data_IF_938288774841
#
_entry.id   IF_938288774841
#
_cell.length_a   1.000
_cell.length_b   1.000
_cell.length_c   1.000
_cell.angle_alpha   90.00
_cell.angle_beta   90.00
_cell.angle_gamma   90.00
#
_symmetry.space_group_name_H-M   'P 1'
#
loop_
_entity.id
_entity.type
_entity.pdbx_description
1 polymer ?
#
# COMPACT_ATOMS: atom_id res chain seq x y z
N UNK A 1 5.59 -26.96 7.32
CA UNK A 1 6.36 -26.25 6.71
C UNK A 1 5.70 -24.45 5.69
N UNK A 2 4.61 -24.58 6.18
CA UNK A 2 3.55 -22.67 5.64
C UNK A 2 4.46 -21.75 6.80
N UNK A 3 3.95 -22.62 8.25
CA UNK A 3 4.51 -21.44 8.73
C UNK A 3 5.62 -20.97 8.77
N UNK A 4 6.70 -21.12 8.42
CA UNK A 4 7.99 -20.67 8.46
C UNK A 4 8.09 -19.30 7.52
N UNK A 5 7.58 -20.00 6.74
CA UNK A 5 7.59 -18.82 4.87
C UNK A 5 7.14 -17.59 5.59
N UNK A 6 6.07 -17.11 6.06
CA UNK A 6 5.12 -16.12 6.57
C UNK A 6 6.26 -15.71 7.87
N UNK A 7 6.79 -16.12 8.55
CA UNK A 7 7.74 -15.34 9.40
C UNK A 7 9.05 -14.88 8.93
N UNK A 8 9.70 -15.47 7.16
CA UNK A 8 10.66 -15.30 6.43
C UNK A 8 10.24 -13.63 6.34
N UNK A 9 9.45 -13.33 5.43
CA UNK A 9 9.02 -12.12 4.76
C UNK A 9 8.88 -10.93 6.01
N UNK A 10 8.09 -11.70 7.50
CA UNK A 10 8.22 -10.24 8.45
C UNK A 10 9.42 -10.02 8.90
N UNK A 11 10.19 -11.18 9.04
CA UNK A 11 11.46 -11.13 9.60
C UNK A 11 12.63 -10.46 8.69
N UNK A 12 12.23 -10.32 7.53
CA UNK A 12 13.02 -9.65 6.20
C UNK A 12 12.92 -8.08 6.52
N UNK A 13 11.64 -7.61 6.65
CA UNK A 13 11.36 -6.46 6.55
C UNK A 13 11.47 -5.86 8.04
N UNK A 14 11.68 -6.30 9.34
CA UNK A 14 11.71 -6.20 10.67
C UNK A 14 13.16 -5.44 10.99
N UNK A 15 14.19 -6.71 10.34
CA UNK A 15 15.31 -7.03 10.22
C UNK A 15 16.10 -5.35 9.58
N UNK A 16 17.51 -5.96 9.15
CA UNK A 16 18.43 -4.74 9.01
C UNK A 16 18.18 -4.44 7.79
N UNK A 17 17.55 -5.12 6.85
CA UNK A 17 16.99 -4.74 5.10
C UNK A 17 16.19 -3.19 5.13
N UNK A 18 14.88 -3.79 6.02
CA UNK A 18 13.81 -3.07 6.34
C UNK A 18 14.45 -1.27 7.15
N UNK A 19 15.62 -1.57 7.70
CA UNK A 19 16.22 -0.30 8.41
C UNK A 19 16.95 0.35 6.84
N UNK A 20 17.53 -0.28 6.23
CA UNK A 20 18.65 0.25 5.35
C UNK A 20 17.96 0.91 3.99
N UNK A 21 16.21 0.11 3.84
CA UNK A 21 15.67 0.97 2.86
C UNK A 21 15.03 2.44 3.56
N UNK A 22 14.99 2.95 4.46
CA UNK A 22 14.61 3.72 4.55
C UNK A 22 15.47 5.25 4.17
N UNK A 23 16.76 5.04 4.08
CA UNK A 23 17.81 5.86 3.58
C UNK A 23 17.75 6.18 1.94
N UNK A 24 16.76 5.05 1.44
CA UNK A 24 16.78 5.57 -0.02
C UNK A 24 15.26 6.69 -0.14
N UNK A 25 14.56 6.47 0.89
CA UNK A 25 13.54 7.31 0.27
C UNK A 25 13.05 8.75 0.59
N UNK A 26 14.50 9.23 1.69
CA UNK A 26 14.31 10.81 1.65
C UNK A 26 14.71 11.82 0.83
N UNK A 27 14.31 11.37 -0.51
CA UNK A 27 14.47 11.96 -1.84
C UNK A 27 13.62 13.11 -2.26
N UNK A 28 13.47 14.33 -2.44
CA UNK A 28 12.60 15.63 -2.55
C UNK A 28 11.98 15.24 -4.08
N UNK A 29 12.69 14.61 -4.74
CA UNK A 29 12.17 14.26 -6.15
C UNK A 29 10.85 12.69 -5.76
N UNK A 30 11.48 11.90 -5.25
CA UNK A 30 9.98 11.18 -4.44
C UNK A 30 8.84 11.69 -3.71
N UNK A 31 9.04 13.04 -2.87
CA UNK A 31 8.10 13.78 -2.66
C UNK A 31 6.73 14.07 -3.87
N UNK A 32 7.77 14.37 -4.51
CA UNK A 32 7.39 16.08 -5.73
C UNK A 32 6.28 14.62 -6.81
N UNK A 33 7.25 13.37 -7.10
CA UNK A 33 6.71 12.40 -7.49
C UNK A 33 4.88 11.41 -7.39
N UNK A 34 5.23 11.53 -5.82
CA UNK A 34 4.12 11.03 -5.23
C UNK A 34 2.73 11.58 -5.32
N UNK A 35 3.58 12.87 -5.08
CA UNK A 35 2.20 13.79 -5.73
C UNK A 35 1.40 13.74 -6.91
N UNK A 36 2.33 14.11 -8.05
CA UNK A 36 1.50 14.12 -9.29
C UNK A 36 0.92 12.46 -9.47
N UNK A 37 1.72 11.85 -9.21
CA UNK A 37 1.24 9.71 -9.28
C UNK A 37 0.01 10.14 -8.74
N UNK A 38 -0.64 10.49 -7.75
CA UNK A 38 -1.56 10.10 -6.73
C UNK A 38 -2.67 11.40 -7.44
N UNK A 39 -2.62 12.24 -7.78
CA UNK A 39 -3.09 13.39 -8.74
C UNK A 39 -3.89 12.56 -9.32
N UNK A 40 -3.25 12.14 -10.64
CA UNK A 40 -3.67 10.64 -11.31
C UNK A 40 -4.23 9.57 -10.89
N UNK A 41 -3.82 8.71 -9.93
CA UNK A 41 -4.47 7.47 -9.70
C UNK A 41 -5.96 8.29 -9.15
N UNK A 42 -6.14 9.33 -8.59
CA UNK A 42 -7.65 9.93 -7.55
C UNK A 42 -8.42 10.87 -8.83
N UNK A 43 -8.19 10.81 -10.30
CA UNK A 43 -8.68 11.68 -10.63
C UNK A 43 -10.11 11.28 -11.11
N UNK A 44 -10.82 9.34 -11.42
CA UNK A 44 -12.18 9.20 -10.81
C UNK A 44 -12.72 9.30 -9.76
N UNK A 45 -12.03 9.98 -8.35
CA UNK A 45 -12.58 9.92 -7.28
C UNK A 45 -13.80 11.08 -6.72
N UNK A 46 -13.97 11.26 -6.01
CA UNK A 46 -15.20 12.31 -5.44
C UNK A 46 -13.74 12.89 -4.33
N UNK A 47 -12.82 13.56 -4.61
CA UNK A 47 -11.54 14.09 -3.29
C UNK A 47 -12.24 14.62 -2.51
N UNK A 48 -13.04 15.44 -2.40
CA UNK A 48 -13.74 16.39 -1.74
C UNK A 48 -14.41 15.57 -0.25
N UNK A 49 -14.70 14.52 -0.83
CA UNK A 49 -15.55 13.24 0.31
C UNK A 49 -14.38 12.86 1.19
N UNK A 50 -12.96 12.36 0.69
CA UNK A 50 -12.07 11.71 1.47
C UNK A 50 -11.69 12.50 2.36
N UNK A 51 -11.11 12.18 3.40
CA UNK A 51 -11.60 13.00 4.82
C UNK A 51 -10.81 12.18 5.57
N UNK A 52 -10.75 11.01 5.41
CA UNK A 52 -10.05 9.63 6.42
C UNK A 52 -9.43 8.96 5.36
N UNK A 53 -7.99 8.38 5.93
CA UNK A 53 -7.15 7.62 5.06
C UNK A 53 -5.95 6.45 6.28
N UNK A 54 -6.09 5.09 5.60
CA UNK A 54 -5.39 4.34 6.17
C UNK A 54 -4.38 3.86 4.72
N UNK A 55 -2.97 3.60 5.09
CA UNK A 55 -1.82 2.97 4.40
C UNK A 55 -1.76 1.85 4.95
N UNK A 56 -1.56 1.15 4.60
CA UNK A 56 -0.30 -0.36 4.30
C UNK A 56 0.77 -0.52 4.02
N UNK A 57 1.85 -0.63 4.98
CA UNK A 57 2.83 -0.72 4.82
C UNK A 57 3.79 0.84 4.18
N UNK A 58 3.33 2.05 5.15
CA UNK A 58 3.55 3.20 4.60
C UNK A 58 5.07 3.28 4.75
N UNK A 59 6.28 2.67 5.34
CA UNK A 59 7.24 2.96 5.99
C UNK A 59 7.44 4.52 6.57
N UNK A 60 8.39 5.21 6.39
CA UNK A 60 8.56 6.84 6.79
C UNK A 60 7.52 7.47 6.62
N UNK A 61 6.30 7.10 5.58
CA UNK A 61 4.68 8.11 5.40
C UNK A 61 5.06 9.05 4.18
N UNK A 62 5.95 8.46 3.14
CA UNK A 62 6.15 9.58 2.01
C UNK A 62 5.22 9.57 0.98
N UNK A 63 4.15 8.59 0.94
CA UNK A 63 2.67 8.83 0.66
C UNK A 63 1.93 9.19 1.20
N UNK A 64 1.90 9.17 2.54
CA UNK A 64 1.17 10.58 3.42
C UNK A 64 1.24 11.73 3.08
N UNK A 65 2.49 12.18 3.22
CA UNK A 65 2.63 13.24 3.36
C UNK A 65 2.20 14.28 1.24
N UNK A 66 2.43 12.72 0.70
CA UNK A 66 1.84 13.50 -0.86
C UNK A 66 0.42 13.89 -0.53
N UNK A 67 -0.01 12.84 -0.23
CA UNK A 67 -1.39 12.78 -0.17
C UNK A 67 -2.35 14.18 0.83
N UNK A 68 -1.20 14.02 1.62
CA UNK A 68 -1.71 15.18 2.51
C UNK A 68 -1.97 16.97 1.74
N UNK A 69 -0.93 16.74 1.37
CA UNK A 69 -1.12 18.09 0.50
C UNK A 69 -1.90 17.88 -1.03
N UNK A 70 -3.00 17.05 -1.18
CA UNK A 70 -3.67 16.94 -2.35
C UNK A 70 -5.28 16.55 -1.96
N UNK A 71 -5.23 16.26 -0.23
CA UNK A 71 -6.61 15.77 0.07
C UNK A 71 -6.34 16.41 1.51
N UNK A 72 -7.94 17.18 2.00
CA UNK A 72 -8.34 17.90 3.09
C UNK A 72 -8.45 16.14 4.11
N UNK A 73 -7.50 15.56 4.12
CA UNK A 73 -7.47 14.07 5.69
C UNK A 73 -7.36 14.99 6.96
N UNK A 74 -8.87 14.71 7.91
CA UNK A 74 -8.66 14.42 9.12
C UNK A 74 -8.49 13.64 9.42
N UNK A 75 -8.16 12.42 9.48
CA UNK A 75 -7.91 11.07 10.06
C UNK A 75 -7.24 10.34 9.18
N UNK A 76 -5.42 10.37 9.79
CA UNK A 76 -4.72 9.45 8.73
C UNK A 76 -3.91 7.81 10.19
N UNK A 77 -4.34 6.78 9.12
CA UNK A 77 -3.65 5.94 9.73
C UNK A 77 -2.44 5.28 9.34
N UNK A 78 -1.45 5.01 9.71
CA UNK A 78 -0.34 4.15 9.02
C UNK A 78 -0.54 2.39 9.63
N UNK A 79 0.18 1.66 9.01
CA UNK A 79 0.17 0.09 9.81
C UNK A 79 1.25 -0.50 9.47
N UNK A 80 2.46 -0.20 10.09
CA UNK A 80 4.01 -0.48 9.81
C UNK A 80 4.82 -1.32 10.46
N UNK A 81 5.37 -2.59 9.75
CA UNK A 81 6.13 -3.63 10.78
C UNK A 81 7.23 -3.60 10.98
N UNK A 82 8.22 -2.70 9.96
CA UNK A 82 9.33 -1.94 10.52
C UNK A 82 9.44 -0.87 11.97
N UNK A 83 10.13 -1.46 13.10
CA UNK A 83 9.70 -0.74 14.68
C UNK A 83 10.65 0.63 14.06
N UNK A 84 12.05 0.71 13.38
CA UNK A 84 12.81 2.41 12.70
C UNK A 84 11.65 2.98 11.99
N UNK A 85 11.02 2.52 10.93
CA UNK A 85 10.09 3.33 9.89
C UNK A 85 8.63 3.85 10.73
N UNK A 86 7.82 2.72 11.61
CA UNK A 86 7.14 3.11 12.42
C UNK A 86 7.53 4.44 13.49
N UNK A 87 8.17 4.76 13.82
CA UNK A 87 9.20 5.48 14.88
C UNK A 87 9.51 7.12 14.17
N UNK A 88 9.77 6.55 12.96
CA UNK A 88 9.36 8.05 11.93
C UNK A 88 8.01 8.50 11.61
N UNK A 89 7.39 7.71 11.15
CA UNK A 89 6.18 7.79 10.61
C UNK A 89 5.03 8.11 11.69
N UNK A 90 5.32 7.82 13.17
CA UNK A 90 4.44 8.45 14.00
C UNK A 90 5.07 10.08 14.54
N UNK A 91 5.91 10.54 13.75
CA UNK A 91 6.58 11.71 13.98
C UNK A 91 6.03 12.65 12.78
N UNK A 92 4.89 11.93 12.26
CA UNK A 92 4.41 12.78 10.94
C UNK A 92 3.13 13.02 12.08
N UNK A 93 3.04 14.91 11.32
CA UNK A 93 1.53 15.94 12.19
C UNK A 93 0.17 14.44 11.47
N UNK A 94 -0.56 14.91 12.64
CA UNK A 94 -1.94 14.31 12.51
C UNK A 94 -1.88 12.36 11.77
N UNK A 95 -0.87 12.47 12.27
CA UNK A 95 -0.80 10.90 12.23
C UNK A 95 -1.00 9.75 13.14
N UNK A 96 -1.94 8.80 13.05
CA UNK A 96 -1.85 7.50 13.60
C UNK A 96 -1.01 6.23 13.53
N UNK A 97 0.40 6.29 13.35
CA UNK A 97 0.80 5.28 13.60
C UNK A 97 0.70 3.62 14.21
N UNK A 98 0.73 2.68 13.70
CA UNK A 98 0.32 1.47 14.51
C UNK A 98 1.67 0.82 14.49
N UNK A 99 2.53 0.15 15.01
CA UNK A 99 3.47 -0.81 14.89
C UNK A 99 3.00 -2.34 14.89
N UNK A 100 2.14 -2.87 14.13
CA UNK A 100 1.69 -4.12 13.35
C UNK A 100 1.98 -5.08 12.56
N UNK A 101 2.14 -6.60 12.19
CA UNK A 101 1.52 -6.88 10.58
C UNK A 101 0.17 -6.86 10.44
N UNK A 102 0.26 -6.19 9.18
CA UNK A 102 -0.73 -6.26 8.55
C UNK A 102 -1.78 -7.31 8.51
N UNK A 103 -1.09 -8.94 8.27
CA UNK A 103 -2.04 -10.10 8.23
C UNK A 103 -2.53 -9.99 9.74
N UNK A 104 -2.53 -9.83 10.68
CA UNK A 104 -3.14 -9.99 11.94
C UNK A 104 -3.39 -8.83 12.57
N UNK A 105 -3.31 -7.53 11.65
CA UNK A 105 -4.07 -6.52 11.92
C UNK A 105 -5.50 -6.09 11.69
N UNK A 106 -6.35 -6.04 12.50
CA UNK A 106 -8.11 -5.82 12.26
C UNK A 106 -8.34 -4.48 12.51
N UNK A 107 -8.76 -3.57 11.53
CA UNK A 107 -9.39 -2.24 12.22
C UNK A 107 -10.74 -2.18 13.01
N UNK A 108 -10.74 -1.47 14.12
CA UNK A 108 -11.78 -1.03 14.65
C UNK A 108 -12.89 -0.24 13.65
N UNK A 109 -11.95 1.07 12.88
CA UNK A 109 -12.38 2.16 12.16
C UNK A 109 -12.22 1.67 10.29
N UNK A 110 -13.30 2.74 9.95
CA UNK A 110 -13.55 2.80 8.34
C UNK A 110 -12.62 4.00 7.90
N UNK A 111 -12.11 3.98 6.84
CA UNK A 111 -11.73 4.68 6.50
C UNK A 111 -12.35 5.49 4.48
N UNK A 112 -12.60 6.58 4.23
CA UNK A 112 -12.53 6.80 2.49
C UNK A 112 -11.66 6.59 2.03
N UNK A 113 -10.21 6.25 2.20
CA UNK A 113 -9.16 5.71 1.84
C UNK A 113 -8.25 4.70 2.20
N UNK A 114 -8.07 3.50 1.43
CA UNK A 114 -7.25 2.26 1.50
C UNK A 114 -6.36 2.46 0.51
N UNK A 115 -5.15 2.55 0.99
CA UNK A 115 -3.86 2.46 0.00
C UNK A 115 -2.96 1.40 0.58
N UNK A 116 -2.73 0.48 -0.69
CA UNK A 116 -1.40 -0.05 -0.66
C UNK A 116 0.05 -0.14 -1.87
N UNK A 117 1.25 0.65 -1.56
CA UNK A 117 2.10 0.98 -2.63
C UNK A 117 3.02 0.38 -2.38
N UNK A 118 3.64 -0.64 -3.05
CA UNK A 118 4.93 -1.28 -3.45
C UNK A 118 4.98 -2.73 -1.85
N UNK A 119 3.70 -3.04 -1.42
CA UNK A 119 3.24 -3.53 -0.02
C UNK A 119 2.89 -4.93 -0.02
N UNK A 120 2.36 -5.33 -1.08
CA UNK A 120 1.56 -6.65 -1.32
C UNK A 120 2.77 -7.17 -2.09
N UNK A 121 3.31 -6.89 -2.65
CA UNK A 121 4.85 -7.29 -3.56
C UNK A 121 5.48 -8.45 -2.59
N UNK A 122 5.05 -7.81 -0.96
CA UNK A 122 6.17 -8.06 -0.10
C UNK A 122 5.93 -9.16 0.78
N UNK A 123 4.20 -9.53 0.58
CA UNK A 123 3.20 -10.42 1.46
C UNK A 123 3.32 -11.92 1.08
N UNK A 124 3.71 -13.00 1.79
CA UNK A 124 3.41 -14.19 1.77
C UNK A 124 2.45 -14.36 0.82
N UNK A 125 2.34 -15.12 -0.63
CA UNK A 125 1.27 -15.89 -0.79
C UNK A 125 0.09 -16.12 -0.17
N UNK A 126 0.40 -17.10 1.27
CA UNK A 126 -0.31 -17.84 2.12
C UNK A 126 -1.32 -17.01 2.97
N UNK A 127 -0.54 -15.75 3.14
CA UNK A 127 -1.50 -14.54 4.16
C UNK A 127 -1.79 -13.46 3.27
N UNK A 128 -1.75 -13.59 1.21
CA UNK A 128 -2.27 -12.50 0.58
C UNK A 128 -3.65 -12.27 0.71
N UNK A 129 -4.42 -13.68 0.96
CA UNK A 129 -6.20 -13.63 1.39
C UNK A 129 -6.46 -13.06 2.58
N UNK A 130 -5.69 -13.34 3.55
CA UNK A 130 -6.10 -12.43 5.01
C UNK A 130 -5.70 -10.75 4.84
N UNK A 131 -4.59 -10.56 3.60
CA UNK A 131 -4.30 -9.07 3.69
C UNK A 131 -5.46 -8.34 2.92
N UNK A 132 -5.61 -8.90 2.09
CA UNK A 132 -7.44 -8.24 1.64
C UNK A 132 -8.32 -8.26 1.70
N UNK A 133 -8.57 -9.47 2.74
CA UNK A 133 -9.69 -9.00 3.64
C UNK A 133 -9.31 -7.57 4.70
N UNK A 134 -8.18 -7.67 4.91
CA UNK A 134 -8.13 -6.46 6.30
C UNK A 134 -8.29 -5.50 5.59
N UNK A 135 -7.77 -4.96 3.89
CA UNK A 135 -7.16 -3.90 3.36
C UNK A 135 -9.11 -3.80 2.67
N UNK A 136 -10.02 -4.65 2.35
CA UNK A 136 -11.21 -4.49 1.97
C UNK A 136 -11.93 -4.19 3.67
N UNK A 137 -12.17 -4.60 4.43
CA UNK A 137 -12.81 -4.36 5.88
C UNK A 137 -11.85 -3.08 6.57
N UNK A 138 -11.29 -2.33 5.70
CA UNK A 138 -11.11 -1.43 6.57
C UNK A 138 -11.33 0.13 5.79
N UNK A 139 -11.92 -0.33 4.25
CA UNK A 139 -12.55 0.33 3.83
C UNK A 139 -13.79 1.44 3.85
N UNK A 140 -14.48 2.28 3.95
CA UNK A 140 -15.93 2.34 4.33
C UNK A 140 -16.97 1.99 3.58
N UNK A 141 -17.97 2.02 3.27
CA UNK A 141 -18.87 1.96 2.69
C UNK A 141 -18.79 3.38 1.62
N UNK A 142 -18.80 2.99 0.29
CA UNK A 142 -18.49 4.26 -0.93
C UNK A 142 -17.12 5.03 -0.80
N UNK A 143 -16.06 3.79 0.01
CA UNK A 143 -14.73 4.26 0.22
C UNK A 143 -14.12 3.79 -1.33
N UNK A 144 -12.73 4.40 -1.44
CA UNK A 144 -11.86 3.78 -2.08
C UNK A 144 -10.64 2.78 -1.82
N UNK A 145 -10.50 1.92 -2.68
CA UNK A 145 -9.20 1.02 -1.92
C UNK A 145 -7.78 1.40 -3.43
N UNK A 146 -7.05 2.18 -3.30
CA UNK A 146 -5.93 2.41 -4.25
C UNK A 146 -4.72 1.19 -4.25
N UNK A 147 -4.26 0.11 -4.82
CA UNK A 147 -3.58 -0.10 -4.64
C UNK A 147 -1.99 -0.09 -6.11
N UNK A 148 -1.07 -0.13 -5.98
CA UNK A 148 -0.14 0.16 -6.85
C UNK A 148 1.18 -0.81 -7.01
N UNK A 149 1.18 -1.62 -7.69
CA UNK A 149 1.93 -2.73 -7.39
C UNK A 149 2.76 -3.04 -8.68
N UNK A 150 3.98 -3.97 -8.43
CA UNK A 150 4.51 -4.47 -9.59
C UNK A 150 3.85 -5.30 -10.24
N UNK A 151 3.24 -5.70 -11.25
CA UNK A 151 2.06 -6.51 -11.77
C UNK A 151 2.94 -7.84 -12.45
N UNK A 152 2.26 -8.89 -12.72
CA UNK A 152 2.32 -9.92 -13.42
C UNK A 152 1.00 -10.78 -13.58
N UNK A 153 0.66 -11.24 -15.02
CA UNK A 153 -0.21 -12.24 -15.35
C UNK A 153 -0.37 -13.68 -14.45
N UNK A 154 0.55 -13.71 -13.97
CA UNK A 154 0.96 -15.30 -13.52
C UNK A 154 1.61 -14.92 -12.12
N UNK A 155 1.37 -15.27 -11.60
CA UNK A 155 1.98 -15.22 -10.12
C UNK A 155 3.72 -15.64 -10.03
N UNK A 156 4.56 -15.10 -9.77
CA UNK A 156 6.40 -15.22 -9.66
C UNK A 156 6.83 -14.37 -8.64
N UNK A 157 7.60 -15.58 -8.57
CA UNK A 157 8.79 -14.77 -7.25
C UNK A 157 9.91 -14.40 -8.10
N UNK A 158 10.18 -13.03 -7.65
CA UNK A 158 11.64 -12.52 -8.14
C UNK A 158 12.43 -12.45 -7.21
N UNK A 159 13.87 -12.59 -7.30
CA UNK A 159 14.97 -12.27 -6.64
C UNK A 159 14.83 -10.65 -6.13
N UNK A 160 15.22 -10.18 -5.07
CA UNK A 160 15.19 -8.72 -4.48
C UNK A 160 16.27 -8.71 -3.87
N UNK A 161 17.13 -8.12 -4.62
CA UNK A 161 18.34 -7.55 -3.98
C UNK A 161 19.22 -8.30 -3.41
N UNK A 162 19.53 -9.80 -4.02
CA UNK A 162 20.24 -10.64 -3.38
C UNK A 162 19.22 -11.64 -2.75
N UNK A 163 17.90 -11.45 -2.30
CA UNK A 163 17.04 -12.08 -1.33
C UNK A 163 16.15 -13.13 -2.68
N UNK A 164 15.96 -14.09 -2.25
CA UNK A 164 14.99 -14.90 -2.90
C UNK A 164 13.72 -15.44 -1.81
N UNK A 165 12.52 -15.13 -2.09
CA UNK A 165 11.17 -15.73 -2.17
C UNK A 165 10.78 -14.58 -0.97
N UNK A 166 11.01 -13.07 -1.53
CA UNK A 166 10.58 -11.83 -0.65
C UNK A 166 10.16 -11.00 -1.09
N UNK A 167 9.61 -11.36 -2.98
CA UNK A 167 9.03 -10.53 -3.41
C UNK A 167 7.87 -10.91 -5.00
N UNK A 168 6.81 -11.08 -4.82
CA UNK A 168 6.25 -11.68 -5.49
C UNK A 168 5.29 -10.42 -6.71
N UNK A 169 5.59 -11.12 -7.55
CA UNK A 169 4.40 -10.01 -8.57
C UNK A 169 3.25 -11.26 -8.94
N UNK A 170 2.19 -10.29 -9.27
CA UNK A 170 0.92 -11.30 -9.59
C UNK A 170 -0.31 -9.90 -10.09
N UNK A 171 -1.04 -10.43 -10.74
CA UNK A 171 -2.59 -9.83 -10.99
C UNK A 171 -2.90 -9.80 -9.86
N UNK A 172 -3.04 -8.82 -8.31
CA UNK A 172 -3.72 -8.68 -7.65
C UNK A 172 -4.88 -7.82 -7.62
N UNK A 173 -5.35 -7.41 -9.18
CA UNK A 173 -6.83 -6.44 -9.06
C UNK A 173 -7.55 -7.54 -9.15
N UNK A 174 -7.66 -9.15 -10.23
CA UNK A 174 -8.24 -9.80 -10.65
C UNK A 174 -8.33 -10.87 -9.27
N UNK A 175 -7.07 -11.15 -8.58
CA UNK A 175 -7.32 -11.84 -7.12
C UNK A 175 -8.48 -11.14 -6.04
N UNK A 176 -8.34 -9.46 -6.36
CA UNK A 176 -9.48 -8.78 -5.31
C UNK A 176 -10.99 -9.08 -6.10
N UNK A 177 -11.16 -8.64 -6.99
CA UNK A 177 -12.16 -9.18 -7.69
C UNK A 177 -12.82 -10.29 -7.64
N UNK A 178 -12.19 -11.51 -7.64
CA UNK A 178 -12.65 -13.02 -7.47
C UNK A 178 -12.91 -12.94 -6.15
N UNK A 179 -11.78 -12.45 -5.38
CA UNK A 179 -12.94 -12.37 -3.59
C UNK A 179 -13.66 -11.68 -3.50
N UNK A 180 -14.35 -10.57 -3.51
CA UNK A 180 -15.20 -9.23 -3.37
C UNK A 180 -16.00 -9.47 -4.67
N UNK A 181 -16.07 -10.15 -5.51
CA UNK A 181 -17.00 -9.98 -6.19
C UNK A 181 -17.60 -8.86 -6.59
N UNK A 182 -19.04 -8.62 -6.75
CA UNK A 182 -19.96 -7.56 -6.88
C UNK A 182 -19.61 -6.66 -5.63
N UNK A 183 -18.70 -6.69 -4.61
CA UNK A 183 -18.55 -5.85 -3.42
C UNK A 183 -17.79 -4.81 -3.50
N UNK A 184 -17.15 -4.80 -4.78
CA UNK A 184 -16.19 -3.96 -5.22
C UNK A 184 -15.79 -3.78 -6.36
N UNK A 185 -15.68 -2.43 -7.46
CA UNK A 185 -16.07 -2.14 -8.82
C UNK A 185 -14.58 -1.37 -8.80
N UNK A 186 -13.91 -2.27 -10.30
CA UNK A 186 -12.58 -1.38 -10.86
C UNK A 186 -12.65 -0.37 -11.44
N UNK A 187 -12.31 1.22 -11.32
CA UNK A 187 -13.24 1.78 -11.62
C UNK A 187 -12.04 3.05 -12.72
N UNK A 188 -10.57 2.65 -11.73
CA UNK A 188 -10.05 3.25 -12.92
C UNK A 188 -8.45 2.22 -12.72
N UNK A 189 -7.50 2.27 -13.65
CA UNK A 189 -6.27 1.59 -13.59
C UNK A 189 -5.38 2.60 -14.47
N UNK A 190 -3.65 1.85 -14.28
CA UNK A 190 -3.01 2.77 -14.89
C UNK A 190 -1.89 2.10 -14.69
N UNK A 191 -0.44 2.59 -15.86
CA UNK A 191 1.06 2.12 -15.10
C UNK A 191 1.50 3.40 -15.12
N UNK A 192 2.70 3.40 -14.25
CA UNK A 192 3.33 4.38 -13.65
C UNK A 192 4.80 4.34 -14.15
N UNK A 193 5.62 4.60 -15.19
CA UNK A 193 6.86 4.49 -15.69
C UNK A 193 7.89 5.27 -15.14
N UNK A 194 8.91 4.33 -14.82
CA UNK A 194 10.22 5.34 -14.20
C UNK A 194 10.88 6.44 -15.25
N UNK A 195 10.94 6.39 -16.58
CA UNK A 195 11.37 7.22 -17.34
C UNK A 195 10.53 8.63 -17.68
N UNK A 196 9.46 8.74 -16.59
CA UNK A 196 8.63 9.77 -16.56
C UNK A 196 9.24 11.02 -16.16
N UNK A 197 8.66 12.12 -16.71
CA UNK A 197 8.46 13.14 -15.89
C UNK A 197 8.81 13.54 -14.61
N UNK A 198 7.88 12.72 -13.78
CA UNK A 198 7.52 12.37 -12.41
C UNK A 198 7.65 10.87 -11.93
N UNK A 199 9.05 10.47 -12.05
CA UNK A 199 9.21 9.07 -12.22
C UNK A 199 8.89 8.48 -11.12
N UNK A 200 8.26 7.07 -11.11
CA UNK A 200 7.83 6.09 -9.75
C UNK A 200 8.49 4.86 -10.37
N UNK A 201 9.11 3.91 -9.13
CA UNK A 201 8.77 2.29 -9.78
C UNK A 201 7.82 2.37 -11.51
N UNK A 202 8.14 1.33 -11.91
CA UNK A 202 7.50 0.57 -13.34
C UNK A 202 6.18 0.13 -12.49
N UNK A 203 5.27 0.73 -11.30
CA UNK A 203 3.84 0.28 -11.19
C UNK A 203 2.61 0.55 -11.84
N UNK A 204 2.57 -1.07 -11.96
CA UNK A 204 0.24 -1.13 -12.24
C UNK A 204 -0.12 -0.57 -10.98
N UNK A 205 -1.11 0.38 -11.12
CA UNK A 205 -2.01 0.72 -10.22
C UNK A 205 -3.27 0.23 -10.66
N UNK A 206 -4.63 0.25 -9.56
CA UNK A 206 -5.53 -0.11 -9.76
C UNK A 206 -6.40 0.71 -8.77
N UNK A 207 -7.31 1.32 -9.08
CA UNK A 207 -8.05 1.97 -7.95
C UNK A 207 -9.85 1.56 -8.18
N UNK A 208 -10.40 0.73 -7.08
CA UNK A 208 -11.50 0.13 -6.62
C UNK A 208 -12.82 1.41 -5.59
N UNK A 209 -13.82 1.27 -6.52
CA UNK A 209 -14.56 1.67 -5.16
C UNK A 209 -15.53 0.72 -4.50
N UNK A 210 -15.56 0.42 -3.25
CA UNK A 210 -16.36 -0.41 -2.57
C UNK A 210 -18.00 0.10 -2.79
N UNK A 211 -18.37 -0.77 -2.75
CA UNK A 211 -19.72 -0.55 -2.80
C UNK A 211 -20.54 -0.76 -1.74
N UNK A 212 -22.00 0.44 -1.46
CA UNK A 212 -22.83 0.61 -0.05
C UNK A 212 -22.97 -0.62 0.65
#
# INVERSE_FOLDING_TARGET
MVKSLANTQEKFWKGVFGIKYKSRNESTILKTSNKFFFKKCLKKTQKNKIKSMIEFGPNIGLNIIALQKILKLKKIRGVEINKIAYENLAKLKDVEAINKSVSSYKSKNKYDLVLSKGFLIHINPNQLNQTYKNIYNSCSANGYILIAEYYSPKPVAIDYRGNKNVLFKRDFATEMLKIFKKKINLIDYGFAYHGDKHPQDDLTWFLFKKNG
#
